data_IF_568349869361
#
_entry.id   IF_568349869361
#
_cell.length_a   1.000
_cell.length_b   1.000
_cell.length_c   1.000
_cell.angle_alpha   90.00
_cell.angle_beta   90.00
_cell.angle_gamma   90.00
#
_symmetry.space_group_name_H-M   'P 1'
#
loop_
_entity.id
_entity.type
_entity.pdbx_description
1 polymer ?
#
# COMPACT_ATOMS: atom_id res chain seq x y z
N UNK A 1 13.17 -4.92 -2.08
CA UNK A 1 12.00 -5.29 -2.24
C UNK A 1 11.70 -5.26 -4.18
N UNK A 2 11.47 -5.57 -4.47
CA UNK A 2 11.13 -5.23 -5.93
C UNK A 2 9.65 -5.10 -6.42
N UNK A 3 9.39 -4.33 -6.52
CA UNK A 3 8.26 -3.19 -6.73
C UNK A 3 8.06 -4.03 -8.09
N UNK A 4 6.69 -4.69 -8.07
CA UNK A 4 5.85 -5.54 -9.11
C UNK A 4 5.05 -4.16 -9.85
N UNK A 5 4.96 -4.54 -11.43
CA UNK A 5 4.71 -3.41 -12.57
C UNK A 5 3.49 -3.57 -12.31
N UNK A 6 2.50 -3.16 -11.65
CA UNK A 6 1.29 -3.31 -12.10
C UNK A 6 1.13 -1.69 -12.34
N UNK A 7 1.75 -0.98 -12.64
CA UNK A 7 1.73 0.30 -13.40
C UNK A 7 3.10 0.91 -13.37
N UNK A 8 3.88 -0.09 -13.30
CA UNK A 8 5.39 0.17 -13.26
C UNK A 8 5.79 -0.71 -14.73
N UNK A 9 6.54 -0.05 -15.54
CA UNK A 9 7.05 -1.16 -16.30
C UNK A 9 8.01 -1.48 -16.29
N UNK A 10 8.55 -3.29 -16.56
CA UNK A 10 9.97 -3.54 -16.37
C UNK A 10 11.03 -3.30 -16.48
N UNK A 11 10.98 -2.44 -18.07
CA UNK A 11 11.72 -1.66 -18.36
C UNK A 11 11.77 -0.18 -18.44
N UNK A 12 10.18 0.36 -17.80
CA UNK A 12 10.41 1.93 -17.87
C UNK A 12 10.76 2.58 -16.61
N UNK A 13 11.13 3.76 -16.61
CA UNK A 13 11.04 4.41 -15.31
C UNK A 13 9.82 5.57 -15.26
N UNK A 14 9.99 4.78 -14.00
CA UNK A 14 8.55 6.04 -13.30
C UNK A 14 9.02 7.17 -13.29
N UNK A 15 8.07 7.92 -13.25
CA UNK A 15 8.59 9.35 -13.28
C UNK A 15 7.25 9.91 -11.90
N UNK A 16 8.32 10.63 -11.28
CA UNK A 16 7.56 11.22 -9.83
C UNK A 16 7.41 12.53 -10.43
N UNK A 17 6.16 13.31 -9.78
CA UNK A 17 5.45 12.65 -9.09
C UNK A 17 4.37 11.99 -9.58
N UNK A 18 3.91 10.74 -8.66
CA UNK A 18 3.07 9.97 -9.35
C UNK A 18 2.18 9.70 -8.28
N UNK A 19 0.66 9.45 -9.04
CA UNK A 19 -0.35 9.08 -8.50
C UNK A 19 -0.98 7.61 -9.10
N UNK A 20 -1.43 6.87 -8.00
CA UNK A 20 -1.45 5.39 -8.26
C UNK A 20 -1.89 4.63 -7.23
N UNK A 21 -3.36 3.51 -7.24
CA UNK A 21 -3.65 2.83 -6.65
C UNK A 21 -2.70 1.85 -5.79
N UNK A 22 -2.50 1.67 -4.69
CA UNK A 22 -1.67 1.10 -4.03
C UNK A 22 -2.25 -0.23 -3.28
N UNK A 23 -2.27 -1.63 -3.57
CA UNK A 23 -2.83 -2.60 -3.27
C UNK A 23 -1.95 -3.58 -2.18
N UNK A 24 -2.63 -3.48 -0.78
CA UNK A 24 -1.87 -4.12 0.35
C UNK A 24 -2.69 -5.34 0.63
N UNK A 25 -2.34 -6.24 1.05
CA UNK A 25 -2.50 -7.07 1.13
C UNK A 25 -2.27 -7.83 2.85
N UNK A 26 -2.84 -7.86 3.42
CA UNK A 26 -2.89 -8.11 5.24
C UNK A 26 -3.59 -9.16 5.25
N UNK A 27 -2.95 -9.56 6.68
CA UNK A 27 -3.76 -11.27 7.28
C UNK A 27 -5.36 -10.76 7.81
N UNK A 28 -6.36 -11.17 7.58
CA UNK A 28 -7.96 -10.59 8.32
C UNK A 28 -7.69 -10.25 9.41
N UNK A 29 -8.45 -9.43 9.77
CA UNK A 29 -8.93 -8.35 11.21
C UNK A 29 -10.31 -8.76 10.88
N UNK A 30 -10.67 -8.64 12.77
CA UNK A 30 -12.08 -8.68 13.28
C UNK A 30 -12.74 -7.54 12.36
N UNK A 31 -12.01 -6.05 12.24
CA UNK A 31 -12.57 -5.41 12.37
C UNK A 31 -11.18 -4.67 11.05
N UNK A 32 -11.67 -4.20 9.85
CA UNK A 32 -10.64 -3.87 8.67
C UNK A 32 -10.57 -2.96 8.96
N UNK A 33 -11.40 -1.72 9.77
CA UNK A 33 -10.82 -0.61 9.91
C UNK A 33 -9.30 -0.46 10.79
N UNK A 34 -9.16 -1.33 11.68
CA UNK A 34 -7.97 -1.57 12.47
C UNK A 34 -6.76 -1.03 11.65
N UNK A 35 -6.79 -2.46 10.57
CA UNK A 35 -5.70 -2.04 9.59
C UNK A 35 -5.64 -0.99 8.86
N UNK A 36 -6.74 -0.16 7.99
CA UNK A 36 -6.56 1.06 7.43
C UNK A 36 -6.60 2.07 8.52
N UNK A 37 -6.69 2.18 9.74
CA UNK A 37 -5.96 3.11 10.56
C UNK A 37 -4.34 2.66 10.80
N UNK A 38 -3.48 1.73 11.02
CA UNK A 38 -2.77 1.37 11.23
C UNK A 38 -1.97 1.85 9.75
N UNK A 39 -2.59 2.01 8.58
CA UNK A 39 -2.04 2.51 7.23
C UNK A 39 -2.07 3.65 6.98
N UNK A 40 -2.94 4.25 7.62
CA UNK A 40 -3.19 5.86 7.58
C UNK A 40 -2.27 6.20 8.27
N UNK A 41 -2.01 5.46 9.37
CA UNK A 41 -0.91 6.15 10.45
C UNK A 41 0.29 6.27 9.57
N UNK A 42 0.94 5.40 8.84
CA UNK A 42 1.97 5.20 8.12
C UNK A 42 1.99 6.60 7.47
N UNK A 43 1.12 6.32 6.00
CA UNK A 43 0.61 7.33 4.97
C UNK A 43 0.68 8.82 5.85
N UNK A 44 0.43 9.03 6.88
CA UNK A 44 -0.01 10.79 7.36
C UNK A 44 1.57 10.89 7.61
N UNK A 45 2.19 9.79 8.42
CA UNK A 45 3.39 10.15 9.25
C UNK A 45 4.84 10.30 8.08
N UNK A 46 4.56 9.51 6.57
CA UNK A 46 5.56 9.92 5.61
C UNK A 46 5.31 11.12 4.59
N UNK A 47 3.92 11.72 5.29
CA UNK A 47 3.20 12.69 4.13
C UNK A 47 2.97 12.76 2.90
N UNK A 48 2.27 11.15 2.65
CA UNK A 48 1.72 11.11 1.57
C UNK A 48 0.11 11.51 1.38
N UNK A 49 -0.38 11.77 0.52
CA UNK A 49 -1.57 12.24 0.51
C UNK A 49 -2.33 10.29 -0.25
N UNK A 50 -3.50 10.70 -0.04
CA UNK A 50 -4.05 9.40 0.01
C UNK A 50 -5.75 9.58 -0.17
N UNK A 51 -6.31 8.82 -0.75
CA UNK A 51 -7.75 8.47 -0.45
C UNK A 51 -8.69 7.46 -1.32
N UNK A 52 -9.78 7.48 -1.06
CA UNK A 52 -10.53 6.55 -1.64
C UNK A 52 -10.36 5.05 -0.73
N UNK A 53 -10.37 4.62 0.00
CA UNK A 53 -10.10 2.93 0.70
C UNK A 53 -10.81 2.33 0.33
N UNK A 54 -10.68 0.94 -0.37
CA UNK A 54 -11.21 0.05 -0.53
C UNK A 54 -10.94 -1.23 -0.41
N UNK A 55 -11.89 -2.08 0.29
CA UNK A 55 -10.86 -3.40 0.35
C UNK A 55 -12.09 -4.40 0.32
N UNK A 56 -11.36 -5.57 0.03
CA UNK A 56 -12.10 -7.00 -0.18
C UNK A 56 -11.06 -8.43 0.64
N UNK A 57 -12.39 -8.66 0.95
CA UNK A 57 -11.64 -10.01 2.06
C UNK A 57 -12.03 -11.30 0.86
N UNK A 58 -10.56 -11.79 1.16
CA UNK A 58 -10.12 -13.16 0.03
C UNK A 58 -11.47 -14.12 0.17
N UNK A 59 -11.87 -15.18 -0.80
CA UNK A 59 -12.60 -16.15 -0.78
C UNK A 59 -12.75 -16.84 0.29
N UNK A 60 -11.32 -17.07 1.17
CA UNK A 60 -11.80 -18.26 2.53
C UNK A 60 -11.28 -17.33 3.35
N UNK A 61 -11.15 -15.81 2.90
CA UNK A 61 -11.35 -14.71 4.67
C UNK A 61 -9.70 -15.08 5.31
N UNK A 62 -8.93 -15.84 4.82
CA UNK A 62 -7.20 -15.68 5.42
C UNK A 62 -6.98 -13.80 5.21
N UNK A 63 -6.68 -13.43 4.14
CA UNK A 63 -6.54 -12.00 3.65
C UNK A 63 -7.31 -11.24 3.24
N UNK A 64 -7.05 -9.89 3.49
CA UNK A 64 -7.83 -8.88 2.90
C UNK A 64 -6.95 -8.12 2.31
N UNK A 65 -7.52 -7.79 0.60
CA UNK A 65 -6.79 -6.62 -0.33
C UNK A 65 -7.30 -4.85 0.21
N UNK A 66 -6.09 -4.55 0.34
CA UNK A 66 -6.48 -3.29 0.83
C UNK A 66 -6.21 -1.75 -0.05
N UNK A 67 -7.30 -1.28 -1.11
CA UNK A 67 -6.59 -0.43 -1.94
C UNK A 67 -6.97 1.11 -1.50
N UNK A 68 -5.66 1.88 -1.76
CA UNK A 68 -5.57 3.53 -1.56
C UNK A 68 -5.07 3.88 -2.67
N UNK A 69 -5.48 4.72 -3.03
CA UNK A 69 -5.08 5.83 -4.37
C UNK A 69 -3.94 7.14 -3.40
N UNK A 70 -3.04 7.44 -3.69
CA UNK A 70 -1.56 7.76 -3.17
C UNK A 70 -1.18 8.54 -3.97
N UNK A 71 -0.27 9.63 -3.57
CA UNK A 71 0.34 10.32 -4.45
C UNK A 71 1.60 10.38 -3.62
N UNK A 72 2.97 9.93 -4.70
CA UNK A 72 4.40 9.70 -4.49
C UNK A 72 5.38 11.24 -5.26
N UNK A 73 5.73 11.68 -4.15
CA UNK A 73 6.63 12.20 -4.93
C UNK A 73 8.26 12.06 -5.85
N UNK A 74 8.80 10.83 -4.90
CA UNK A 74 9.94 10.60 -4.94
C UNK A 74 10.34 8.74 -5.49
N UNK A 75 10.84 8.72 -5.91
CA UNK A 75 11.78 6.98 -5.88
C UNK A 75 11.80 6.82 -4.21
N UNK A 76 12.96 7.56 -3.67
CA UNK A 76 13.05 7.38 -2.04
C UNK A 76 11.96 7.65 -1.10
N UNK A 77 10.82 7.89 -1.46
CA UNK A 77 9.78 8.51 -0.55
C UNK A 77 8.98 6.73 -0.70
N UNK A 78 8.79 6.84 -1.82
CA UNK A 78 8.30 4.99 -2.97
C UNK A 78 8.91 3.94 -1.36
N UNK A 79 10.51 3.83 -1.54
CA UNK A 79 11.31 3.02 -1.36
C UNK A 79 11.00 2.96 0.72
N UNK A 80 11.07 3.86 0.99
CA UNK A 80 10.87 4.31 2.13
C UNK A 80 9.01 3.36 2.80
N UNK A 81 8.05 3.97 1.67
CA UNK A 81 6.82 3.50 1.83
C UNK A 81 6.64 2.23 2.10
N UNK A 82 7.25 1.29 1.12
CA UNK A 82 7.26 -0.66 1.22
C UNK A 82 8.19 -0.99 2.13
N UNK A 83 9.51 -0.31 2.37
CA UNK A 83 9.89 -0.35 3.58
C UNK A 83 9.33 -0.85 5.57
N UNK A 84 8.64 0.69 5.31
CA UNK A 84 8.03 0.44 6.83
C UNK A 84 6.47 -0.11 6.94
N UNK A 85 6.20 -0.17 5.48
CA UNK A 85 4.75 -1.50 5.62
C UNK A 85 4.98 -2.51 5.67
N UNK A 86 6.11 -3.29 5.54
CA UNK A 86 6.37 -4.33 6.40
C UNK A 86 6.22 -4.63 7.54
N UNK A 87 6.50 -3.57 8.22
CA UNK A 87 6.24 -3.65 10.21
C UNK A 87 4.94 -3.59 10.64
N UNK A 88 4.14 -3.25 9.58
CA UNK A 88 3.06 -3.24 10.35
C UNK A 88 2.70 -4.76 10.46
N UNK A 89 1.45 -5.42 11.50
CA UNK A 89 1.22 -6.42 12.10
C UNK A 89 0.49 -7.10 11.06
N UNK A 90 0.66 -8.33 10.61
CA UNK A 90 -0.81 -8.85 9.61
C UNK A 90 -0.04 -8.56 8.00
N UNK A 91 0.74 -7.46 7.83
CA UNK A 91 1.28 -7.59 6.20
C UNK A 91 2.01 -8.91 5.62
N UNK A 92 1.61 -8.63 4.66
CA UNK A 92 1.51 -10.07 3.42
C UNK A 92 2.31 -9.45 2.56
N UNK A 93 2.15 -8.78 1.38
CA UNK A 93 2.63 -7.69 0.56
C UNK A 93 2.01 -6.80 0.01
N UNK A 94 2.87 -5.80 -0.51
CA UNK A 94 2.22 -4.92 -1.38
C UNK A 94 2.15 -4.99 -2.72
N UNK A 95 1.35 -4.08 -3.60
CA UNK A 95 1.88 -4.12 -5.15
C UNK A 95 1.66 -3.52 -5.59
#
# INVERSE_FOLDING_TARGET
>A
MKIQNNGFGKNEKVKFPVNFDLKIIMHTLPNPQISIAEMESLLIELHIPFKNWRYKPSTKGTYTSFTVNIDLESESLMKKLYVDLRTIPGFKMAI
#
